data_IF_020330331889
#
_entry.id   IF_020330331889
#
_cell.length_a   1.000
_cell.length_b   1.000
_cell.length_c   1.000
_cell.angle_alpha   90.00
_cell.angle_beta   90.00
_cell.angle_gamma   90.00
#
_symmetry.space_group_name_H-M   'P 1'
#
loop_
_entity.id
_entity.type
_entity.pdbx_description
1 polymer ?
#
# COMPACT_ATOMS: atom_id res chain seq x y z
N UNK A 1 -5.52 -11.27 -11.48
CA UNK A 1 -5.50 -9.83 -10.73
C UNK A 1 -5.00 -8.35 -10.96
N UNK A 2 -4.79 -7.54 -10.94
CA UNK A 2 -4.59 -6.40 -11.36
C UNK A 2 -3.36 -5.58 -10.45
N UNK A 3 -2.61 -5.98 -10.97
CA UNK A 3 -0.94 -5.22 -11.26
C UNK A 3 -0.58 -4.08 -11.98
N UNK A 4 -0.20 -2.94 -11.66
CA UNK A 4 0.27 -1.84 -12.09
C UNK A 4 1.91 -1.69 -11.97
N UNK A 5 2.75 -1.41 -12.78
CA UNK A 5 3.73 -0.18 -12.64
C UNK A 5 3.88 0.83 -11.63
N UNK A 6 5.00 0.52 -10.69
CA UNK A 6 4.97 1.41 -10.01
C UNK A 6 5.20 3.04 -10.48
N UNK A 7 4.38 4.10 -9.69
CA UNK A 7 4.70 5.82 -10.33
C UNK A 7 3.56 5.52 -12.14
N UNK A 8 3.05 4.80 -11.96
CA UNK A 8 1.71 5.02 -12.99
C UNK A 8 0.96 5.72 -12.64
N UNK A 9 -0.23 6.46 -13.54
CA UNK A 9 -1.34 6.74 -12.98
C UNK A 9 -2.07 5.93 -12.44
N UNK A 10 -3.02 6.51 -11.12
CA UNK A 10 -3.79 5.16 -10.95
C UNK A 10 -4.99 5.06 -11.88
N UNK A 11 -5.27 3.32 -11.73
CA UNK A 11 -6.67 3.30 -12.70
C UNK A 11 -7.64 2.24 -12.24
N UNK A 12 -7.25 1.65 -11.06
CA UNK A 12 -8.04 0.55 -10.51
C UNK A 12 -9.47 1.15 -9.99
N UNK A 13 -9.92 2.15 -9.05
CA UNK A 13 -10.95 2.86 -8.97
C UNK A 13 -11.51 4.02 -9.55
N UNK A 14 -11.66 4.25 -10.78
CA UNK A 14 -11.72 5.77 -11.33
C UNK A 14 -13.14 6.14 -11.68
N UNK A 15 -13.94 5.61 -11.22
CA UNK A 15 -15.33 5.76 -11.78
C UNK A 15 -15.90 6.90 -10.99
N UNK A 16 -15.54 7.10 -10.00
CA UNK A 16 -16.01 8.24 -8.60
C UNK A 16 -15.62 9.18 -8.30
N UNK A 17 -14.02 8.86 -9.03
CA UNK A 17 -13.10 10.29 -8.58
C UNK A 17 -13.10 11.18 -9.62
N UNK A 18 -13.25 12.60 -8.95
CA UNK A 18 -13.73 13.70 -9.76
C UNK A 18 -12.01 13.97 -10.47
N UNK A 19 -12.06 14.67 -11.57
CA UNK A 19 -10.19 14.90 -12.33
C UNK A 19 -9.49 14.75 -10.92
N UNK A 20 -9.76 16.36 -10.27
CA UNK A 20 -8.56 16.63 -9.34
C UNK A 20 -8.07 15.79 -8.57
N UNK A 21 -8.97 14.39 -7.69
CA UNK A 21 -7.80 13.42 -6.86
C UNK A 21 -7.26 12.61 -8.32
N UNK A 22 -7.45 12.36 -9.19
CA UNK A 22 -7.00 11.83 -10.44
C UNK A 22 -5.61 12.29 -11.00
N UNK A 23 -5.00 13.54 -11.20
CA UNK A 23 -4.42 14.15 -12.01
C UNK A 23 -3.01 13.54 -11.43
N UNK A 24 -3.25 13.58 -10.11
CA UNK A 24 -1.45 13.41 -8.60
C UNK A 24 -1.60 11.94 -8.73
N UNK A 25 -2.51 11.26 -8.64
CA UNK A 25 -2.63 9.99 -7.49
C UNK A 25 -2.24 8.63 -9.05
N UNK A 26 -1.14 8.00 -8.06
CA UNK A 26 0.14 7.16 -8.47
C UNK A 26 -0.23 5.74 -7.96
N UNK A 27 -0.14 4.65 -8.81
CA UNK A 27 -0.03 3.20 -8.04
C UNK A 27 1.42 3.05 -7.22
N UNK A 28 1.45 2.36 -6.51
CA UNK A 28 2.37 1.77 -5.70
C UNK A 28 2.15 0.55 -4.73
N UNK A 29 2.90 -0.60 -5.47
CA UNK A 29 2.42 -2.12 -4.56
C UNK A 29 1.34 -2.98 -4.86
N UNK A 30 1.12 -2.63 -6.56
CA UNK A 30 -0.01 -2.71 -7.15
C UNK A 30 0.60 -4.32 -7.86
N UNK A 31 1.72 -5.21 -7.05
CA UNK A 31 2.32 -6.33 -7.65
C UNK A 31 1.37 -7.68 -8.36
N UNK A 32 1.60 -8.73 -8.90
CA UNK A 32 1.95 -9.08 -9.88
C UNK A 32 2.94 -10.14 -10.50
N UNK A 33 2.33 -11.03 -11.57
CA UNK A 33 3.51 -12.00 -11.91
C UNK A 33 3.83 -11.45 -13.51
N UNK A 34 3.48 -10.41 -14.07
CA UNK A 34 3.86 -10.20 -15.21
C UNK A 34 4.26 -8.82 -14.92
N UNK A 35 4.53 -7.81 -13.77
CA UNK A 35 5.05 -6.44 -13.75
C UNK A 35 6.48 -6.64 -13.12
N UNK A 36 7.77 -6.60 -13.50
CA UNK A 36 8.38 -6.65 -12.68
C UNK A 36 8.75 -5.74 -11.81
N UNK A 37 8.84 -5.75 -10.39
CA UNK A 37 9.07 -4.89 -9.36
C UNK A 37 10.97 -4.62 -9.02
N UNK A 38 10.84 -3.93 -8.22
CA UNK A 38 12.11 -3.44 -7.40
C UNK A 38 12.24 -4.30 -6.23
N UNK A 39 13.47 -5.09 -5.98
CA UNK A 39 13.62 -5.60 -4.58
C UNK A 39 14.65 -5.37 -3.78
N UNK A 40 14.48 -5.22 -2.46
CA UNK A 40 15.81 -5.07 -1.32
C UNK A 40 15.54 -4.76 -0.67
N UNK A 41 15.76 -4.24 0.52
CA UNK A 41 15.59 -3.73 2.09
C UNK A 41 14.68 -2.16 1.90
N UNK A 42 13.59 -2.49 2.78
CA UNK A 42 12.52 -0.95 2.82
C UNK A 42 12.24 -1.26 4.27
N UNK A 43 13.33 0.12 5.21
CA UNK A 43 13.29 0.64 6.67
C UNK A 43 12.62 0.32 7.14
N UNK A 44 12.41 -0.21 8.46
CA UNK A 44 11.92 -1.30 9.24
C UNK A 44 10.74 0.34 9.85
N UNK A 45 10.74 1.19 9.65
CA UNK A 45 10.11 2.12 10.10
C UNK A 45 8.77 2.58 9.07
N UNK A 46 9.27 2.78 7.63
CA UNK A 46 8.63 2.63 6.58
C UNK A 46 7.11 1.35 6.76
N UNK A 47 7.42 0.06 6.89
CA UNK A 47 6.95 -0.75 7.51
C UNK A 47 5.78 -0.87 8.01
N UNK A 48 6.49 -0.61 9.27
CA UNK A 48 5.71 -0.14 10.18
C UNK A 48 4.57 0.50 10.14
N UNK A 49 4.84 2.06 9.40
CA UNK A 49 4.04 2.86 9.18
C UNK A 49 3.20 2.52 8.09
N UNK A 50 3.39 1.62 7.31
CA UNK A 50 2.26 0.98 6.12
C UNK A 50 1.69 -0.08 6.94
N UNK A 51 1.80 -0.88 8.21
CA UNK A 51 0.99 -1.44 9.02
C UNK A 51 -0.07 -0.82 9.56
N UNK A 52 0.36 0.39 10.40
CA UNK A 52 -0.38 1.41 10.75
C UNK A 52 -1.28 1.64 10.01
N UNK A 53 -1.27 2.19 8.82
CA UNK A 53 -1.91 2.84 7.59
C UNK A 53 -2.99 1.55 7.09
N UNK A 54 -2.30 0.45 6.79
CA UNK A 54 -3.37 -0.71 6.73
C UNK A 54 -4.55 -1.02 7.39
N UNK A 55 -4.03 -0.95 8.98
CA UNK A 55 -5.23 -0.92 10.41
C UNK A 55 -5.85 0.08 9.73
N UNK A 56 -6.48 1.48 9.17
CA UNK A 56 -7.25 1.84 8.93
C UNK A 56 -7.84 1.87 7.20
N UNK A 57 -7.58 1.04 6.50
CA UNK A 57 -8.12 1.20 5.14
C UNK A 57 -9.06 2.15 4.84
N UNK A 58 -8.70 2.37 3.61
CA UNK A 58 -9.96 3.50 2.48
C UNK A 58 -10.58 1.88 1.41
N UNK A 59 -11.51 2.99 0.75
CA UNK A 59 -11.92 1.92 -0.36
C UNK A 59 -12.01 0.42 -0.30
N UNK A 60 -12.27 -0.12 0.81
CA UNK A 60 -12.74 -1.10 1.49
C UNK A 60 -13.39 -1.81 0.42
N UNK A 61 -13.51 -3.41 -0.28
CA UNK A 61 -14.30 -4.22 -0.80
C UNK A 61 -14.27 -5.59 0.15
N UNK A 62 -15.51 -6.20 -0.82
CA UNK A 62 -16.02 -6.69 0.16
C UNK A 62 -15.61 -9.01 -0.22
N UNK A 63 -14.41 -8.62 -0.72
CA UNK A 63 -13.40 -9.49 -1.04
C UNK A 63 -11.87 -8.83 -0.68
N UNK A 64 -10.68 -10.37 -1.22
CA UNK A 64 -9.50 -9.88 -0.57
C UNK A 64 -8.85 -10.06 -1.92
N UNK A 65 -7.72 -9.14 -2.18
CA UNK A 65 -6.58 -9.51 -3.18
C UNK A 65 -5.88 -10.93 -2.50
N UNK A 66 -5.36 -11.70 -3.35
CA UNK A 66 -4.56 -12.59 -3.16
C UNK A 66 -3.52 -12.81 -4.11
N UNK A 67 -2.10 -13.13 -2.72
CA UNK A 67 -0.79 -12.96 -3.60
C UNK A 67 -0.76 -13.86 -4.37
N UNK A 68 -0.45 -13.17 -5.91
CA UNK A 68 -0.01 -14.46 -7.09
C UNK A 68 1.44 -14.56 -7.28
N UNK A 69 1.75 -14.44 -6.19
CA UNK A 69 3.73 -14.18 -5.84
C UNK A 69 4.04 -15.74 -5.15
N UNK A 70 2.91 -15.87 -4.20
CA UNK A 70 3.62 -17.05 -2.90
C UNK A 70 2.10 -18.19 -3.10
N UNK A 71 1.82 -19.12 -2.06
CA UNK A 71 1.21 -19.64 -2.19
C UNK A 71 0.41 -19.25 -0.71
N UNK A 72 0.35 -18.63 -0.18
CA UNK A 72 -0.77 -17.88 0.93
C UNK A 72 -1.76 -17.61 0.91
N UNK A 73 -2.64 -18.27 1.54
CA UNK A 73 -4.10 -17.81 0.78
C UNK A 73 -4.56 -16.54 1.56
N UNK A 74 -5.66 -16.14 1.00
CA UNK A 74 -6.04 -14.73 1.88
C UNK A 74 -7.05 -15.37 3.15
N UNK A 75 -7.28 -14.42 3.88
CA UNK A 75 -6.81 -13.35 4.29
C UNK A 75 -5.54 -13.16 4.95
N UNK A 76 -4.55 -12.23 4.76
CA UNK A 76 -3.47 -12.31 5.29
C UNK A 76 -3.24 -11.21 6.70
N UNK A 77 -2.91 -11.61 7.67
CA UNK A 77 -2.66 -11.45 8.76
C UNK A 77 -1.16 -11.00 8.86
N UNK A 78 -0.79 -9.74 9.70
CA UNK A 78 0.57 -9.20 10.49
C UNK A 78 0.00 -8.77 11.66
N UNK A 79 0.98 -8.64 12.33
CA UNK A 79 0.89 -8.07 13.83
C UNK A 79 0.78 -6.61 14.05
N UNK A 80 -0.06 -5.98 14.93
CA UNK A 80 0.01 -4.62 14.74
C UNK A 80 1.45 -4.35 15.55
N UNK A 81 1.35 -2.91 15.43
CA UNK A 81 2.67 -1.82 15.38
C UNK A 81 2.91 -1.07 16.39
N UNK A 82 1.80 -1.56 17.63
CA UNK A 82 1.14 -0.49 18.59
C UNK A 82 1.78 -1.25 19.99
N UNK A 83 2.29 -2.00 19.56
CA UNK A 83 2.41 -3.57 21.01
C UNK A 83 1.08 -3.75 21.73
N UNK A 84 0.32 -4.32 20.85
CA UNK A 84 -0.63 -5.04 21.25
C UNK A 84 -0.87 -6.36 20.64
N UNK A 85 -1.43 -7.29 21.40
CA UNK A 85 -1.90 -8.54 20.36
C UNK A 85 -2.57 -8.58 19.52
N UNK A 86 -3.09 -7.66 18.87
CA UNK A 86 -3.70 -7.49 17.70
C UNK A 86 -3.47 -7.93 16.48
N UNK A 87 -4.15 -7.89 15.48
CA UNK A 87 -4.00 -8.28 13.94
C UNK A 87 -4.28 -7.61 13.18
N UNK A 88 -3.94 -7.17 12.06
CA UNK A 88 -4.02 -6.24 10.87
C UNK A 88 -4.24 -7.08 9.85
N UNK A 89 -5.60 -7.21 9.32
CA UNK A 89 -5.97 -8.00 8.21
C UNK A 89 -5.69 -7.22 6.69
N UNK A 90 -4.45 -7.88 5.86
CA UNK A 90 -4.91 -7.22 4.63
C UNK A 90 -5.41 -7.86 3.58
N UNK A 91 -5.40 -6.97 2.35
CA UNK A 91 -5.82 -7.20 1.18
C UNK A 91 -7.32 -7.18 0.74
N UNK A 92 -7.66 -6.05 1.83
CA UNK A 92 -9.51 -5.49 2.00
C UNK A 92 -9.46 -4.49 0.86
N UNK A 93 -8.47 -3.38 1.53
CA UNK A 93 -8.78 -2.00 0.27
C UNK A 93 -7.44 -1.32 0.25
N UNK A 94 -7.10 -0.15 0.35
CA UNK A 94 -5.95 0.13 -0.27
C UNK A 94 -5.33 1.51 0.94
N UNK A 95 -4.66 1.86 0.99
CA UNK A 95 -3.48 2.95 1.59
C UNK A 95 -3.54 4.52 0.75
N UNK A 96 -3.82 5.23 1.21
CA UNK A 96 -3.68 6.52 0.31
C UNK A 96 -2.35 7.21 1.28
N UNK A 97 -1.55 7.76 0.22
CA UNK A 97 -0.49 8.50 0.58
C UNK A 97 -0.40 9.83 0.02
N UNK A 98 -0.17 11.47 0.73
CA UNK A 98 0.21 12.43 0.35
C UNK A 98 1.81 12.80 0.28
N UNK A 99 2.09 13.04 -1.10
CA UNK A 99 3.12 13.20 -1.69
C UNK A 99 3.39 14.57 -0.92
N UNK A 100 4.87 15.12 -1.93
CA UNK A 100 4.70 16.57 -2.48
C UNK A 100 4.09 16.84 -3.33
N UNK A 101 2.85 18.15 -3.30
CA UNK A 101 2.06 18.14 -4.25
C UNK A 101 2.29 19.02 -6.19
N UNK A 102 1.96 18.07 -7.18
CA UNK A 102 0.64 17.33 -7.06
C UNK A 102 0.59 15.43 -6.24
N UNK A 103 1.94 14.93 -6.27
CA UNK A 103 1.39 13.45 -6.09
C UNK A 103 1.04 13.17 -4.78
N UNK A 104 0.23 11.77 -5.36
CA UNK A 104 -0.36 10.84 -3.89
C UNK A 104 -0.65 9.62 -4.30
N UNK A 105 -0.53 9.20 -3.59
CA UNK A 105 -0.15 7.35 -3.87
C UNK A 105 -1.24 6.66 -2.84
N UNK A 106 -1.22 5.60 -4.44
CA UNK A 106 -2.50 4.17 -3.88
C UNK A 106 -1.96 3.00 -4.08
N UNK A 107 -1.75 1.94 -2.32
CA UNK A 107 -1.07 0.64 -2.36
C UNK A 107 -2.28 0.50 -1.85
N UNK A 108 -2.37 -0.91 -2.18
CA UNK A 108 -3.01 -2.37 -1.67
C UNK A 108 -2.45 -2.09 -0.25
N UNK A 109 -3.21 -2.51 0.71
CA UNK A 109 -2.91 -3.29 1.86
C UNK A 109 -1.63 -4.02 1.83
N UNK A 110 -1.67 -5.29 0.95
CA UNK A 110 -1.23 -6.18 0.98
C UNK A 110 0.00 -5.45 0.53
N UNK A 111 0.87 -4.39 0.35
CA UNK A 111 2.30 -3.94 0.26
C UNK A 111 2.90 -4.38 1.07
N UNK A 112 2.31 -4.52 2.46
CA UNK A 112 2.98 -4.59 3.59
C UNK A 112 3.02 -6.62 3.45
N UNK A 113 2.81 -7.12 3.29
CA UNK A 113 2.51 -8.12 2.95
C UNK A 113 4.25 -9.00 1.66
N UNK A 114 4.07 -7.77 0.69
CA UNK A 114 5.02 -7.57 -0.64
C UNK A 114 6.17 -7.86 -0.11
N UNK A 115 6.36 -6.04 0.90
CA UNK A 115 7.66 -5.52 1.39
C UNK A 115 8.33 -6.88 1.98
N UNK A 116 7.76 -7.70 2.86
CA UNK A 116 7.72 -8.62 4.22
C UNK A 116 8.30 -10.12 3.57
N UNK A 117 7.63 -10.57 2.29
CA UNK A 117 7.84 -11.67 1.91
C UNK A 117 8.45 -12.04 0.28
N UNK A 118 7.97 -10.80 -0.26
CA UNK A 118 8.63 -10.64 -1.69
C UNK A 118 9.81 -9.58 -1.50
N UNK A 119 10.36 -9.26 -0.67
CA UNK A 119 11.42 -8.17 -0.36
C UNK A 119 11.13 -7.28 -1.46
N UNK A 120 9.95 -7.07 -1.95
CA UNK A 120 9.46 -5.45 -2.51
C UNK A 120 9.76 -4.45 -1.87
N UNK A 121 10.96 -3.33 -2.65
CA UNK A 121 11.47 -2.03 -2.37
C UNK A 121 10.58 -0.71 -2.70
N UNK A 122 9.72 -0.19 -1.84
CA UNK A 122 9.02 0.51 -2.53
C UNK A 122 9.74 1.85 -3.13
N UNK A 123 8.86 2.77 -3.93
CA UNK A 123 9.79 3.95 -4.64
C UNK A 123 10.40 5.09 -3.50
N UNK A 124 10.96 5.04 -3.12
CA UNK A 124 11.96 6.46 -2.18
C UNK A 124 10.66 7.38 -2.09
N UNK A 125 10.01 7.97 -3.29
CA UNK A 125 9.49 8.99 -2.87
C UNK A 125 7.97 8.71 -2.32
N UNK A 126 7.58 7.61 -2.44
CA UNK A 126 6.53 6.92 -1.53
C UNK A 126 7.15 6.87 -0.19
N UNK A 127 7.97 6.06 0.41
CA UNK A 127 9.01 5.58 1.21
C UNK A 127 8.81 7.08 2.21
N UNK A 128 8.73 8.23 1.71
CA UNK A 128 9.39 9.54 2.12
C UNK A 128 8.20 10.51 2.83
N UNK A 129 6.99 9.93 1.74
CA UNK A 129 5.61 10.15 2.33
C UNK A 129 4.70 9.62 3.04
N UNK A 130 5.04 8.28 3.13
CA UNK A 130 4.30 7.19 4.35
C UNK A 130 5.04 7.81 5.66
N UNK A 131 6.43 8.26 5.78
CA UNK A 131 6.80 8.60 7.20
C UNK A 131 6.87 10.04 7.44
N UNK A 132 6.57 11.01 6.35
CA UNK A 132 5.33 12.38 6.72
C UNK A 132 4.35 12.29 7.31
N UNK A 133 4.23 11.47 6.94
CA UNK A 133 2.17 10.98 7.45
C UNK A 133 1.63 10.26 8.45
N UNK A 134 2.71 9.86 8.62
CA UNK A 134 2.85 8.73 10.18
C UNK A 134 3.71 9.42 11.25
N UNK A 135 4.41 10.47 10.69
CA UNK A 135 5.03 11.40 12.00
C UNK A 135 3.69 12.59 12.21
N UNK A 136 3.13 12.99 11.78
CA UNK A 136 2.03 13.56 11.87
C UNK A 136 0.79 13.18 12.45
N UNK A 137 0.91 12.99 13.98
CA UNK A 137 0.00 12.40 14.57
C UNK A 137 -1.10 13.00 14.24
N UNK A 138 -2.42 12.36 13.91
CA UNK A 138 -3.45 12.96 13.38
C UNK A 138 -3.58 13.22 11.81
N UNK A 139 -4.10 11.84 11.26
CA UNK A 139 -4.37 12.09 9.83
C UNK A 139 -6.02 12.74 10.61
N UNK A 140 -6.78 13.80 9.72
CA UNK A 140 -8.24 13.71 9.93
C UNK A 140 -9.41 13.15 9.67
#
# INVERSE_FOLDING_TARGET
MTEYADLTPYRYQTEWLDWWRRLGLRNVGWLGRQVPFATGDTPVRVRDALVRLADEPVEVMRGFHACELCRRKPPIYVDAVDGSDEQVMLGTGEIRVWGRLPRRYAAPTLIVHYIDEHRYMPPREFCDAVLRVADRHGWP
#
